data_IF_067711113408
#
_entry.id   IF_067711113408
#
_cell.length_a   1.000
_cell.length_b   1.000
_cell.length_c   1.000
_cell.angle_alpha   90.00
_cell.angle_beta   90.00
_cell.angle_gamma   90.00
#
_symmetry.space_group_name_H-M   'P 1'
#
loop_
_entity.id
_entity.type
_entity.pdbx_description
1 polymer ?
#
# COMPACT_ATOMS: atom_id res chain seq x y z
N UNK A 1 4.89 -7.78 36.18
CA UNK A 1 4.96 -7.97 34.78
C UNK A 1 6.12 -8.76 34.46
N UNK A 2 6.44 -9.57 33.47
CA UNK A 2 7.77 -10.48 33.29
C UNK A 2 8.95 -9.67 32.21
N UNK A 3 9.62 -9.60 32.34
CA UNK A 3 10.52 -9.30 31.29
C UNK A 3 10.12 -9.52 29.77
N UNK A 4 10.07 -10.69 29.74
CA UNK A 4 9.40 -10.89 27.95
C UNK A 4 8.08 -10.38 27.80
N UNK A 5 7.35 -9.97 28.74
CA UNK A 5 5.88 -9.30 28.35
C UNK A 5 6.25 -8.15 28.38
N UNK A 6 7.18 -7.05 28.94
CA UNK A 6 7.41 -5.84 28.84
C UNK A 6 8.64 -5.76 27.39
N UNK A 7 8.85 -6.30 27.29
CA UNK A 7 9.68 -6.79 25.68
C UNK A 7 8.54 -6.82 24.89
N UNK A 8 7.49 -7.78 24.51
CA UNK A 8 6.56 -7.85 23.41
C UNK A 8 5.59 -6.83 23.67
N UNK A 9 5.67 -6.07 24.27
CA UNK A 9 5.02 -4.51 24.53
C UNK A 9 5.46 -3.54 23.59
N UNK A 10 7.01 -3.50 24.25
CA UNK A 10 7.66 -2.68 23.58
C UNK A 10 7.80 -2.43 21.94
N UNK A 11 7.84 -4.04 21.78
CA UNK A 11 8.24 -4.05 20.10
C UNK A 11 6.77 -3.48 19.86
N UNK A 12 5.81 -4.72 19.81
CA UNK A 12 4.13 -3.80 19.93
C UNK A 12 4.28 -2.71 19.43
N UNK A 13 4.57 -1.52 20.48
CA UNK A 13 4.51 0.01 20.96
C UNK A 13 5.12 0.78 19.53
N UNK A 14 6.36 0.17 19.49
CA UNK A 14 7.78 0.57 18.58
C UNK A 14 7.22 -0.27 16.76
N UNK A 15 6.36 -0.97 16.79
CA UNK A 15 5.62 -1.06 15.22
C UNK A 15 4.66 -0.19 14.96
N UNK A 16 3.47 -0.26 16.13
CA UNK A 16 2.33 0.64 16.01
C UNK A 16 2.61 2.20 15.48
N UNK A 17 3.93 2.92 16.67
CA UNK A 17 4.43 4.16 16.78
C UNK A 17 4.89 4.08 15.04
N UNK A 18 5.78 3.02 14.38
CA UNK A 18 6.46 3.14 13.19
C UNK A 18 5.74 3.07 11.91
N UNK A 19 4.55 2.16 11.89
CA UNK A 19 3.61 2.29 11.33
C UNK A 19 2.41 3.76 11.53
N UNK A 20 2.11 4.47 12.13
CA UNK A 20 1.47 5.73 12.44
C UNK A 20 2.62 6.79 11.70
N UNK A 21 4.07 6.85 11.57
CA UNK A 21 5.13 7.83 11.43
C UNK A 21 5.63 7.54 10.57
N UNK A 22 5.05 7.08 9.94
CA UNK A 22 5.57 7.28 7.93
C UNK A 22 4.47 8.06 7.34
N UNK A 23 5.16 8.97 6.86
CA UNK A 23 4.66 10.43 6.56
C UNK A 23 3.87 9.66 5.06
N UNK A 24 3.02 10.49 4.72
CA UNK A 24 2.07 10.07 3.52
C UNK A 24 3.33 10.22 2.27
N UNK A 25 2.88 9.61 1.09
CA UNK A 25 3.81 9.62 0.27
C UNK A 25 3.50 9.08 -1.06
N UNK A 26 4.22 8.51 -2.18
CA UNK A 26 4.16 8.27 -2.71
C UNK A 26 5.33 6.99 -3.04
N UNK A 27 5.05 5.61 -4.03
CA UNK A 27 5.78 4.81 -5.01
C UNK A 27 5.36 3.96 -5.80
N UNK A 28 6.73 3.44 -6.71
CA UNK A 28 6.24 2.26 -7.97
C UNK A 28 5.10 1.04 -7.48
N UNK A 29 4.45 0.78 -8.08
CA UNK A 29 3.81 -0.67 -7.47
C UNK A 29 3.99 -1.52 -8.55
N UNK A 30 3.36 -3.15 -9.13
CA UNK A 30 3.13 -3.28 -10.25
C UNK A 30 1.62 -3.69 -9.83
N UNK A 31 0.53 -4.14 -10.88
CA UNK A 31 -0.35 -4.37 -10.90
C UNK A 31 -0.90 -5.98 -10.87
N UNK A 32 -1.27 -6.77 -9.40
CA UNK A 32 -0.71 -8.13 -10.01
C UNK A 32 -2.21 -8.90 -9.97
N UNK A 33 -3.48 -8.04 -9.96
CA UNK A 33 -4.75 -8.55 -10.43
C UNK A 33 -5.82 -7.33 -10.53
N UNK A 34 -6.50 -7.55 -11.35
CA UNK A 34 -7.78 -6.24 -11.56
C UNK A 34 -9.13 -7.02 -11.19
N UNK A 35 -9.96 -6.85 -10.15
CA UNK A 35 -11.17 -6.60 -9.71
C UNK A 35 -12.39 -6.50 -10.10
N UNK A 36 -13.48 -7.51 -10.47
CA UNK A 36 -14.49 -6.88 -10.90
C UNK A 36 -15.04 -5.52 -10.91
N UNK A 37 -15.00 -4.95 -9.65
CA UNK A 37 -15.47 -3.92 -8.73
C UNK A 37 -14.37 -2.37 -9.52
N UNK A 38 -13.51 -2.50 -10.09
CA UNK A 38 -12.25 -1.97 -10.76
C UNK A 38 -11.24 -1.51 -10.03
N UNK A 39 -11.14 -2.40 -8.19
CA UNK A 39 -9.94 -2.34 -7.99
C UNK A 39 -9.07 -2.78 -8.63
N UNK A 40 -7.40 -2.25 -8.36
CA UNK A 40 -6.28 -3.46 -8.09
C UNK A 40 -5.88 -4.03 -7.33
N UNK A 41 -5.21 -5.09 -7.09
CA UNK A 41 -4.08 -5.50 -6.21
C UNK A 41 -2.89 -4.94 -6.52
N UNK A 42 -2.17 -4.96 -5.96
CA UNK A 42 -0.79 -3.82 -5.97
C UNK A 42 0.30 -5.17 -5.12
N UNK A 43 1.28 -5.10 -5.47
CA UNK A 43 2.87 -5.43 -4.96
C UNK A 43 3.83 -4.31 -5.05
N UNK A 44 3.80 -3.70 -3.71
CA UNK A 44 5.04 -2.22 -3.50
C UNK A 44 6.20 -2.84 -2.97
N UNK A 45 7.04 -1.94 -2.74
CA UNK A 45 8.48 -2.27 -1.81
C UNK A 45 7.75 -2.32 -0.40
N UNK A 46 6.80 -2.16 0.08
CA UNK A 46 6.27 -1.81 1.20
C UNK A 46 5.52 -3.06 1.47
N UNK A 47 5.13 -4.19 0.90
CA UNK A 47 4.76 -5.87 0.75
C UNK A 47 3.41 -5.46 0.06
N UNK A 48 2.44 -6.43 -0.53
CA UNK A 48 1.03 -6.79 -0.91
C UNK A 48 -0.44 -5.85 -0.54
N UNK A 49 -0.71 -4.97 -1.20
CA UNK A 49 -1.95 -4.35 -1.10
C UNK A 49 -3.78 -4.72 -1.86
N UNK A 50 -4.26 -4.89 -1.26
CA UNK A 50 -5.42 -5.70 -2.12
C UNK A 50 -6.83 -4.68 -1.78
N UNK A 51 -7.28 -4.81 -3.20
CA UNK A 51 -8.61 -4.20 -3.77
C UNK A 51 -8.54 -2.31 -3.54
N UNK A 52 -6.98 -2.05 -4.25
CA UNK A 52 -7.11 -0.32 -4.50
C UNK A 52 -7.33 0.18 -5.04
N UNK A 53 -8.18 1.38 -4.89
CA UNK A 53 -8.76 2.11 -5.95
C UNK A 53 -8.18 2.99 -6.93
N UNK A 54 -8.32 3.09 -8.00
CA UNK A 54 -7.77 3.61 -8.86
C UNK A 54 -8.56 5.07 -9.13
N UNK A 55 -7.29 6.06 -9.98
CA UNK A 55 -8.12 6.99 -10.65
C UNK A 55 -9.13 6.55 -11.65
N UNK A 56 -10.30 7.54 -12.05
CA UNK A 56 -11.30 7.35 -13.56
C UNK A 56 -10.52 7.23 -14.74
N UNK A 57 -9.00 8.23 -14.68
CA UNK A 57 -8.37 8.14 -16.26
C UNK A 57 -7.73 7.51 -15.81
N UNK A 58 -7.21 6.27 -15.46
CA UNK A 58 -6.37 5.28 -15.26
C UNK A 58 -6.91 3.90 -15.99
N UNK A 59 -8.25 3.68 -16.87
CA UNK A 59 -9.71 3.56 -17.06
C UNK A 59 -9.49 2.10 -17.46
N UNK A 60 -8.32 1.34 -18.19
CA UNK A 60 -7.82 -0.27 -18.50
C UNK A 60 -6.73 -0.80 -17.85
N UNK A 61 -7.06 -1.06 -16.59
CA UNK A 61 -5.88 -1.45 -15.76
C UNK A 61 -5.37 -2.89 -16.60
N UNK A 62 -4.33 -3.50 -16.87
CA UNK A 62 -3.65 -4.78 -16.82
C UNK A 62 -2.80 -4.85 -16.05
N UNK A 63 -2.83 -6.56 -15.46
CA UNK A 63 -1.70 -6.97 -14.58
C UNK A 63 -0.24 -7.16 -15.31
N UNK A 64 0.64 -6.57 -14.44
CA UNK A 64 2.07 -6.41 -14.84
C UNK A 64 2.42 -4.50 -14.78
N UNK A 65 1.09 -4.15 -15.23
CA UNK A 65 1.54 -2.30 -15.23
C UNK A 65 2.15 -2.18 -13.89
N UNK A 66 3.10 -0.90 -14.45
CA UNK A 66 4.11 -0.43 -13.41
C UNK A 66 3.17 0.89 -13.08
N UNK A 67 3.00 1.13 -11.63
CA UNK A 67 1.78 2.22 -11.65
C UNK A 67 2.50 3.33 -10.26
N UNK A 68 2.18 4.27 -10.44
CA UNK A 68 2.58 5.24 -9.32
C UNK A 68 1.37 5.52 -8.25
N UNK A 69 1.99 5.22 -7.27
CA UNK A 69 0.87 4.71 -6.00
C UNK A 69 0.59 5.93 -5.06
N UNK A 70 -0.13 6.95 -4.83
CA UNK A 70 0.17 7.44 -3.44
C UNK A 70 -0.74 6.70 -2.33
N UNK A 71 0.33 6.51 -0.79
CA UNK A 71 0.00 6.39 0.50
C UNK A 71 -0.38 7.40 1.15
N UNK A 72 -1.26 6.90 2.33
CA UNK A 72 -1.29 7.64 3.49
C UNK A 72 -1.48 7.13 4.74
N UNK A 73 -1.20 8.43 5.70
CA UNK A 73 -0.66 7.63 7.29
C UNK A 73 -1.92 6.87 7.62
N UNK A 74 -3.32 6.88 7.58
CA UNK A 74 -4.42 6.85 7.55
C UNK A 74 -4.65 5.35 7.20
N UNK A 75 -3.59 4.76 6.63
CA UNK A 75 -3.28 2.79 5.71
C UNK A 75 -4.39 3.40 4.07
N UNK A 76 -4.86 4.57 3.90
CA UNK A 76 -5.29 4.70 2.66
C UNK A 76 -4.40 4.49 1.39
N UNK A 77 -4.75 4.09 0.54
CA UNK A 77 -3.89 3.74 -0.85
C UNK A 77 -4.66 4.27 -1.94
N UNK A 78 -4.27 4.82 -3.41
CA UNK A 78 -4.28 5.29 -4.37
C UNK A 78 -3.67 5.32 -6.10
N UNK A 79 -4.02 4.25 -6.90
CA UNK A 79 -3.10 4.54 -7.83
C UNK A 79 -3.69 5.90 -8.58
N UNK A 80 -2.91 5.84 -9.11
CA UNK A 80 -2.94 7.26 -9.99
C UNK A 80 -2.82 6.95 -11.45
N UNK A 81 -1.79 6.27 -11.76
CA UNK A 81 -1.59 5.74 -13.38
C UNK A 81 -0.74 5.12 -13.51
N UNK A 82 -0.58 4.23 -14.90
CA UNK A 82 0.33 3.35 -15.19
C UNK A 82 1.29 4.64 -15.65
N UNK A 83 2.75 4.22 -16.11
CA UNK A 83 4.29 4.84 -16.46
C UNK A 83 4.07 4.39 -17.77
N UNK A 84 4.46 5.40 -18.43
CA UNK A 84 4.49 4.94 -20.07
C UNK A 84 5.77 4.00 -20.12
N UNK A 85 5.52 2.86 -21.67
CA UNK A 85 6.45 1.85 -21.53
C UNK A 85 7.53 2.20 -22.63
#
# INVERSE_FOLDING_TARGET
MTPRQSLSEAIQRAASRAVQQEAGGWLIATVTAVNAGGTVDITTARGPVAAVRRLKSYSAPVVGDKVKVDFKPDGNWLVIDALAS
#
